data_IF_236052589162
#
_entry.id   IF_236052589162
#
_cell.length_a   1.000
_cell.length_b   1.000
_cell.length_c   1.000
_cell.angle_alpha   90.00
_cell.angle_beta   90.00
_cell.angle_gamma   90.00
#
_symmetry.space_group_name_H-M   'P 1'
#
loop_
_entity.id
_entity.type
_entity.pdbx_description
1 polymer ?
#
# COMPACT_ATOMS: atom_id res chain seq x y z
N UNK A 1 -8.98 16.83 -6.92
CA UNK A 1 -8.83 16.92 -5.81
C UNK A 1 -9.45 16.73 -4.85
N UNK A 2 -11.35 16.54 -4.65
CA UNK A 2 -12.26 16.01 -4.15
C UNK A 2 -12.46 14.29 -4.15
N UNK A 3 -12.67 13.95 -5.58
CA UNK A 3 -12.44 12.93 -6.08
C UNK A 3 -11.57 11.96 -5.84
N UNK A 4 -10.38 12.48 -5.17
CA UNK A 4 -9.23 12.12 -4.30
C UNK A 4 -9.30 11.76 -3.09
N UNK A 5 -10.06 12.76 -2.81
CA UNK A 5 -10.38 13.17 -0.82
C UNK A 5 -11.29 12.18 -0.56
N UNK A 6 -12.55 11.68 -1.51
CA UNK A 6 -13.36 10.34 -1.63
C UNK A 6 -12.78 9.32 -1.50
N UNK A 7 -11.99 9.18 -2.41
CA UNK A 7 -11.12 7.77 -2.45
C UNK A 7 -10.11 7.56 -0.84
N UNK A 8 -9.48 8.53 -0.85
CA UNK A 8 -8.67 8.23 0.05
C UNK A 8 -9.54 8.34 2.20
N UNK A 9 -10.71 8.51 2.05
CA UNK A 9 -11.69 8.62 3.06
C UNK A 9 -12.24 7.11 3.14
N UNK A 10 -12.73 6.76 1.75
CA UNK A 10 -13.12 5.02 1.63
C UNK A 10 -12.23 4.13 2.20
N UNK A 11 -10.83 4.56 2.00
CA UNK A 11 -9.88 3.92 2.19
C UNK A 11 -9.30 3.79 4.28
N UNK A 12 -9.96 4.60 4.52
CA UNK A 12 -10.31 4.59 6.25
C UNK A 12 -10.82 3.50 6.62
N UNK A 13 -12.14 3.06 6.28
CA UNK A 13 -12.74 1.80 6.42
C UNK A 13 -12.39 0.83 6.69
N UNK A 14 -11.49 0.36 5.62
CA UNK A 14 -10.70 -0.95 5.99
C UNK A 14 -9.65 -0.93 6.63
N UNK A 15 -9.15 0.41 6.76
CA UNK A 15 -7.72 0.73 7.77
C UNK A 15 -8.32 0.00 9.19
N UNK A 16 -9.60 1.10 9.84
CA UNK A 16 -9.62 0.99 10.78
C UNK A 16 -10.77 -0.31 11.22
N UNK A 17 -11.34 -0.96 9.83
CA UNK A 17 -12.32 -1.97 10.27
C UNK A 17 -11.28 -3.72 10.98
N UNK A 18 -9.67 -3.58 9.69
CA UNK A 18 -9.19 -4.76 9.75
C UNK A 18 -7.41 -4.43 10.08
N UNK A 19 -7.38 -3.23 10.37
CA UNK A 19 -6.12 -2.88 11.07
C UNK A 19 -5.34 -2.71 9.33
N UNK A 20 -5.70 -2.89 8.36
CA UNK A 20 -4.70 -3.14 7.43
C UNK A 20 -4.97 -1.91 6.12
N UNK A 21 -3.85 -1.07 5.95
CA UNK A 21 -3.39 -0.57 4.96
C UNK A 21 -4.04 -0.51 3.86
N UNK A 22 -4.63 0.21 2.75
CA UNK A 22 -4.88 -0.35 1.45
C UNK A 22 -4.53 0.70 0.51
N UNK A 23 -3.87 1.96 1.23
CA UNK A 23 -3.41 3.23 0.54
C UNK A 23 -2.31 3.61 1.15
N UNK A 24 -1.32 4.39 0.32
CA UNK A 24 -0.52 5.25 0.76
C UNK A 24 -0.56 5.98 1.83
N UNK A 25 -1.62 6.60 2.00
CA UNK A 25 -2.30 7.65 3.05
C UNK A 25 -2.33 7.05 4.29
N UNK A 26 -2.85 5.89 4.30
CA UNK A 26 -3.03 5.26 5.58
C UNK A 26 -2.05 4.48 6.05
N UNK A 27 -0.85 3.85 5.37
CA UNK A 27 0.59 4.04 6.13
C UNK A 27 0.79 4.67 7.10
N UNK A 28 0.78 6.10 6.42
CA UNK A 28 1.59 7.31 7.38
C UNK A 28 0.51 7.24 8.33
N UNK A 29 -0.54 7.22 8.38
CA UNK A 29 -1.67 7.41 9.80
C UNK A 29 -1.32 6.10 10.87
N UNK A 30 -0.59 5.04 10.16
CA UNK A 30 -0.42 3.75 11.18
C UNK A 30 0.83 4.40 12.08
N UNK A 31 1.68 5.01 11.53
CA UNK A 31 2.98 5.05 12.58
C UNK A 31 3.03 6.09 13.51
N UNK A 32 2.33 7.59 13.37
CA UNK A 32 1.80 8.06 14.53
C UNK A 32 1.10 7.48 15.79
N UNK A 33 0.12 6.88 14.73
CA UNK A 33 -1.20 5.87 15.94
C UNK A 33 -0.20 4.99 17.12
N UNK A 34 0.43 3.98 16.60
CA UNK A 34 0.98 3.04 16.89
C UNK A 34 1.80 3.54 18.61
N UNK A 35 2.23 4.97 17.72
CA UNK A 35 3.16 5.71 18.81
C UNK A 35 2.60 6.02 20.10
N UNK A 36 0.94 6.09 19.83
CA UNK A 36 0.32 6.63 20.87
C UNK A 36 -0.22 5.26 21.75
N UNK A 37 0.05 4.00 21.35
CA UNK A 37 -0.65 2.84 21.78
C UNK A 37 -2.09 2.44 21.11
N UNK A 38 -2.23 3.34 20.29
CA UNK A 38 -3.60 2.75 19.55
C UNK A 38 -3.10 2.09 17.94
N UNK A 39 -4.04 1.15 18.24
CA UNK A 39 -3.91 -0.19 17.05
C UNK A 39 -5.32 0.07 16.25
N UNK A 40 -4.94 0.44 14.70
CA UNK A 40 -6.50 -0.07 13.90
C UNK A 40 -6.61 -1.48 14.17
N UNK A 41 -7.68 -1.80 14.64
CA UNK A 41 -8.59 -3.25 14.98
C UNK A 41 -10.05 -2.96 14.67
N UNK A 42 -10.86 -3.91 14.65
CA UNK A 42 -12.49 -3.89 14.54
C UNK A 42 -12.90 -3.50 15.82
N UNK A 43 -11.97 -3.57 17.03
CA UNK A 43 -12.52 -3.30 18.46
C UNK A 43 -12.13 -1.32 18.86
N UNK A 44 -11.02 -0.65 17.86
CA UNK A 44 -10.63 0.47 17.83
C UNK A 44 -11.81 1.20 18.33
N UNK A 45 -13.11 1.08 17.17
CA UNK A 45 -14.34 2.13 17.69
C UNK A 45 -14.86 1.99 18.54
N UNK A 46 -14.47 0.90 19.43
CA UNK A 46 -15.77 0.70 20.45
C UNK A 46 -14.48 0.96 21.80
N UNK A 47 -12.78 0.85 21.70
CA UNK A 47 -12.69 0.92 22.59
C UNK A 47 -11.86 2.54 22.67
N UNK A 48 -11.76 2.99 21.42
CA UNK A 48 -11.39 4.15 21.65
C UNK A 48 -12.14 5.18 21.03
N UNK A 49 -13.66 5.00 21.25
CA UNK A 49 -14.92 5.94 20.50
C UNK A 49 -14.45 7.73 20.14
N UNK A 50 -13.69 8.03 21.24
CA UNK A 50 -13.67 9.70 20.97
C UNK A 50 -12.45 9.96 20.19
N UNK A 51 -11.57 8.68 19.98
CA UNK A 51 -10.23 8.73 19.16
C UNK A 51 -10.64 8.74 17.48
N UNK A 52 -11.74 7.58 17.64
CA UNK A 52 -12.37 6.90 16.32
C UNK A 52 -13.12 8.12 15.56
N UNK A 53 -14.24 8.46 16.55
CA UNK A 53 -14.78 9.94 15.91
C UNK A 53 -13.92 11.61 15.45
N UNK A 54 -12.91 11.11 16.58
CA UNK A 54 -12.11 12.73 16.32
C UNK A 54 -11.29 11.78 14.71
N UNK A 55 -11.22 11.22 14.64
CA UNK A 55 -10.19 10.64 13.10
C UNK A 55 -11.07 10.86 12.22
N UNK A 56 -12.71 10.36 12.11
CA UNK A 56 -13.61 10.50 11.02
C UNK A 56 -13.83 12.10 10.65
N UNK A 57 -13.72 12.79 11.94
CA UNK A 57 -14.23 13.90 12.14
C UNK A 57 -12.79 14.94 11.33
N UNK A 58 -11.63 14.49 11.55
CA UNK A 58 -10.81 15.23 11.22
C UNK A 58 -10.78 14.71 9.48
N UNK A 59 -10.67 13.46 8.91
CA UNK A 59 -10.66 13.16 7.74
C UNK A 59 -11.70 13.51 6.57
N UNK A 60 -12.66 14.08 7.62
CA UNK A 60 -13.78 15.05 6.82
C UNK A 60 -13.66 16.46 6.76
N UNK A 61 -12.99 16.93 7.77
CA UNK A 61 -12.40 18.48 7.63
C UNK A 61 -11.05 18.67 6.94
N UNK A 62 -10.62 17.97 6.84
CA UNK A 62 -8.97 17.60 6.00
C UNK A 62 -9.31 17.24 5.03
N UNK A 63 -10.48 16.87 4.29
CA UNK A 63 -11.14 16.85 2.63
C UNK A 63 -11.58 18.35 2.03
N UNK A 64 -12.41 18.82 3.12
CA UNK A 64 -13.31 20.42 3.37
C UNK A 64 -11.34 21.38 3.00
N UNK A 65 -11.17 21.42 4.20
CA UNK A 65 -9.43 22.48 3.92
C UNK A 65 -8.88 21.81 2.94
N UNK A 66 -8.19 20.78 2.21
CA UNK A 66 -7.65 20.09 1.20
C UNK A 66 -7.35 21.25 0.29
N UNK A 67 -8.32 21.29 -0.75
CA UNK A 67 -8.17 21.92 -2.04
C UNK A 67 -8.05 23.77 -1.63
N UNK A 68 -8.50 24.25 -0.48
CA UNK A 68 -8.13 25.77 -0.11
C UNK A 68 -6.49 25.85 0.21
N UNK A 69 -6.04 24.89 1.24
CA UNK A 69 -4.63 24.64 1.50
C UNK A 69 -3.59 24.54 0.11
N UNK A 70 -4.45 23.10 -0.31
CA UNK A 70 -3.58 22.94 -1.26
C UNK A 70 -3.14 23.80 -2.96
N UNK A 71 -4.05 24.78 -2.87
CA UNK A 71 -4.14 25.50 -3.86
C UNK A 71 -2.72 27.04 -3.71
N UNK A 72 -2.78 27.16 -1.82
CA UNK A 72 -2.37 28.28 -1.98
C UNK A 72 -0.83 27.72 -1.69
N UNK A 73 -0.54 26.54 -1.12
CA UNK A 73 1.02 25.54 -1.45
C UNK A 73 1.52 25.18 -2.44
N UNK A 74 0.66 25.09 -3.53
CA UNK A 74 0.90 24.57 -5.14
C UNK A 74 1.67 26.23 -5.47
N UNK A 75 1.42 27.08 -5.13
CA UNK A 75 2.34 28.14 -5.89
C UNK A 75 3.24 28.48 -5.10
N UNK A 76 3.68 28.23 -3.47
CA UNK A 76 4.70 28.49 -2.79
C UNK A 76 5.83 26.80 -3.73
N UNK A 77 5.17 26.04 -3.11
CA UNK A 77 6.33 24.78 -3.91
C UNK A 77 6.28 24.73 -5.12
N UNK A 78 5.29 25.49 -6.23
CA UNK A 78 6.06 25.27 -7.80
C UNK A 78 7.70 25.45 -8.25
N UNK A 79 8.48 26.65 -7.30
CA UNK A 79 9.56 26.41 -7.27
C UNK A 79 9.95 25.22 -6.94
N UNK A 80 9.85 24.18 -6.11
CA UNK A 80 10.58 22.92 -5.25
C UNK A 80 10.34 21.86 -6.45
N UNK A 81 9.15 21.64 -7.13
CA UNK A 81 9.31 20.90 -7.97
C UNK A 81 9.76 20.87 -9.33
N UNK A 82 10.11 22.55 -9.63
CA UNK A 82 11.10 22.92 -11.08
C UNK A 82 12.84 22.17 -10.77
N UNK A 83 13.04 21.69 -9.19
CA UNK A 83 14.32 20.82 -9.16
C UNK A 83 14.65 19.61 -10.34
N UNK A 84 15.47 19.39 -10.99
CA UNK A 84 15.49 18.56 -11.94
C UNK A 84 15.22 16.83 -10.79
N UNK A 85 14.46 16.09 -11.71
CA UNK A 85 14.30 14.96 -11.05
C UNK A 85 16.02 13.87 -10.57
N UNK A 86 16.85 14.57 -11.11
CA UNK A 86 18.37 13.77 -10.92
C UNK A 86 18.99 14.01 -9.45
N UNK A 87 18.92 15.56 -9.14
CA UNK A 87 18.91 16.13 -7.73
C UNK A 87 18.54 15.81 -6.85
N UNK A 88 16.81 15.65 -6.99
CA UNK A 88 15.83 14.84 -5.86
C UNK A 88 16.54 13.48 -5.57
N UNK A 89 16.46 12.64 -6.50
CA UNK A 89 16.93 11.46 -6.50
C UNK A 89 18.55 10.51 -5.71
N UNK A 90 19.08 12.11 -6.64
CA UNK A 90 20.31 12.12 -5.44
C UNK A 90 20.52 12.45 -3.77
N UNK A 91 19.51 13.41 -3.75
CA UNK A 91 19.41 13.79 -2.02
C UNK A 91 18.54 12.51 -1.15
N UNK A 92 17.67 12.05 -1.86
CA UNK A 92 16.91 11.17 -1.70
C UNK A 92 17.78 9.92 -1.08
N UNK A 93 18.66 9.53 -1.81
CA UNK A 93 19.60 8.26 -1.87
C UNK A 93 21.01 8.50 -0.55
N UNK A 94 21.22 9.78 -0.39
CA UNK A 94 22.24 10.24 0.53
C UNK A 94 21.22 10.47 1.76
N UNK A 95 20.04 10.70 2.10
CA UNK A 95 19.34 11.13 2.93
C UNK A 95 19.10 9.49 3.03
N UNK A 96 18.74 8.68 2.60
CA UNK A 96 18.38 7.12 2.82
C UNK A 96 19.81 6.46 3.77
N UNK A 97 20.55 6.76 3.07
CA UNK A 97 21.93 6.00 3.41
C UNK A 97 21.97 6.61 4.50
N UNK A 98 22.23 7.83 4.94
CA UNK A 98 22.10 8.43 6.28
C UNK A 98 20.90 7.55 7.35
N UNK A 99 20.15 7.28 6.93
CA UNK A 99 19.02 6.87 7.79
C UNK A 99 19.16 5.75 7.97
N UNK A 100 19.67 4.62 7.39
CA UNK A 100 19.83 3.34 7.47
C UNK A 100 21.08 3.32 8.19
N UNK A 101 22.35 4.12 8.02
CA UNK A 101 23.66 3.70 9.15
C UNK A 101 23.36 4.44 10.54
N UNK A 102 22.24 5.38 10.25
CA UNK A 102 22.25 6.13 12.00
C UNK A 102 20.89 4.93 12.31
N UNK A 103 20.93 4.28 12.72
CA UNK A 103 19.80 2.99 13.16
C UNK A 103 20.80 2.31 13.43
N UNK A 104 21.54 1.41 12.98
CA UNK A 104 22.31 0.30 13.65
C UNK A 104 23.56 0.46 13.57
N UNK A 105 24.22 1.91 12.78
CA UNK A 105 25.69 1.69 12.40
C UNK A 105 26.49 0.92 11.66
N UNK A 106 25.28 -0.12 11.16
CA UNK A 106 25.89 -1.41 10.01
C UNK A 106 26.30 -0.97 8.74
N UNK A 107 27.25 -1.23 8.03
CA UNK A 107 27.34 -0.86 6.51
C UNK A 107 26.79 -2.23 6.02
N UNK A 108 26.84 -3.57 6.63
CA UNK A 108 25.83 -4.78 5.73
C UNK A 108 24.61 -3.78 5.57
N UNK A 109 23.86 -2.91 6.48
CA UNK A 109 22.02 -2.51 6.64
C UNK A 109 22.34 -1.44 4.79
N UNK A 110 23.12 -0.86 4.75
CA UNK A 110 23.44 -0.11 4.19
C UNK A 110 23.51 -0.41 2.55
N UNK A 111 24.40 -1.60 2.73
CA UNK A 111 24.71 -2.48 1.04
C UNK A 111 22.97 -3.38 1.13
N UNK A 112 22.28 -3.84 1.91
CA UNK A 112 21.23 -4.33 1.49
C UNK A 112 19.89 -3.34 1.45
N UNK A 113 19.88 -1.96 1.33
CA UNK A 113 19.53 -1.07 1.29
C UNK A 113 19.79 -0.65 -0.56
N UNK A 114 21.05 -0.41 -0.84
CA UNK A 114 21.12 -0.50 -2.49
C UNK A 114 20.81 -1.06 -2.89
N UNK A 115 20.96 -2.76 -2.62
CA UNK A 115 20.37 -4.21 -3.60
C UNK A 115 19.06 -4.04 -3.44
N UNK A 116 18.31 -3.68 -2.42
CA UNK A 116 16.82 -3.77 -2.35
C UNK A 116 16.45 -2.36 -3.15
N UNK A 117 16.98 -1.33 -3.39
CA UNK A 117 16.78 -0.02 -3.68
C UNK A 117 16.44 -0.39 -5.48
N UNK A 118 17.90 -1.21 -5.57
CA UNK A 118 18.17 -1.41 -7.02
C UNK A 118 16.97 -2.49 -7.48
N UNK A 119 16.76 -3.30 -6.96
CA UNK A 119 15.61 -4.23 -7.00
C UNK A 119 13.92 -3.90 -7.21
N UNK A 120 13.58 -2.76 -6.83
CA UNK A 120 13.07 -1.44 -6.43
C UNK A 120 12.72 -0.98 -7.49
N UNK A 121 13.70 -0.08 -8.32
CA UNK A 121 13.52 0.03 -9.19
C UNK A 121 13.50 -0.57 -10.61
N UNK A 122 14.25 -2.12 -10.91
CA UNK A 122 14.12 -2.60 -11.66
C UNK A 122 12.64 -2.90 -11.54
N UNK A 123 11.90 -3.29 -10.78
CA UNK A 123 10.35 -3.46 -10.48
C UNK A 123 9.70 -1.88 -11.46
N UNK A 124 9.81 -0.68 -10.69
CA UNK A 124 9.32 0.25 -11.49
C UNK A 124 9.86 -0.02 -13.01
N UNK A 125 10.43 -0.42 -13.27
CA UNK A 125 10.50 -0.52 -14.88
C UNK A 125 9.93 -1.01 -15.82
N UNK A 126 9.45 -2.38 -15.45
CA UNK A 126 8.66 -3.38 -15.18
C UNK A 126 6.80 -2.75 -15.23
N UNK A 127 7.03 -1.65 -15.04
CA UNK A 127 5.39 -1.31 -14.83
C UNK A 127 4.83 -1.13 -13.57
N UNK A 128 5.68 -2.03 -12.03
CA UNK A 128 4.94 -2.09 -11.37
C UNK A 128 4.54 -0.64 -10.58
N UNK A 129 3.58 -0.61 -9.74
CA UNK A 129 3.67 1.17 -8.51
C UNK A 129 4.33 0.43 -7.51
N UNK A 130 4.90 2.23 -7.12
CA UNK A 130 5.43 1.95 -6.06
C UNK A 130 4.53 1.89 -4.42
N UNK A 131 3.15 1.82 -4.80
CA UNK A 131 2.33 1.56 -4.08
C UNK A 131 2.03 -0.12 -3.36
N UNK A 132 2.39 -0.70 -4.93
CA UNK A 132 2.03 -2.49 -4.37
C UNK A 132 2.86 -3.01 -3.67
N UNK A 133 4.40 -2.03 -4.32
CA UNK A 133 5.43 -2.99 -3.45
C UNK A 133 5.61 -2.44 -1.80
N UNK A 134 4.91 -1.37 -1.62
CA UNK A 134 5.15 -1.00 0.12
C UNK A 134 3.60 -1.94 0.49
N UNK A 135 2.79 -2.28 -0.16
CA UNK A 135 1.54 -2.64 0.76
C UNK A 135 1.92 -4.51 0.99
N UNK A 136 3.05 -4.63 -0.30
CA UNK A 136 3.37 -6.11 0.12
C UNK A 136 4.55 -6.74 0.71
N UNK A 137 4.88 -5.63 1.66
CA UNK A 137 5.82 -5.69 2.48
C UNK A 137 5.49 -5.73 3.41
N UNK A 138 4.32 -4.40 3.81
CA UNK A 138 3.71 -4.40 5.01
C UNK A 138 2.65 -5.79 5.17
N UNK A 139 2.09 -6.20 4.08
CA UNK A 139 1.27 -7.40 4.09
C UNK A 139 1.83 -8.94 4.47
N UNK A 140 3.23 -8.71 4.09
CA UNK A 140 4.47 -9.75 4.18
C UNK A 140 4.55 -10.04 5.75
N UNK A 141 4.74 -8.36 6.50
CA UNK A 141 4.85 -8.69 8.33
C UNK A 141 3.89 -8.89 8.83
N UNK A 142 2.68 -9.41 7.90
CA UNK A 142 1.09 -9.53 8.52
C UNK A 142 1.03 -11.56 8.30
N UNK A 143 1.56 -11.58 7.16
CA UNK A 143 1.29 -13.34 6.60
C UNK A 143 2.14 -13.95 7.01
N UNK A 144 3.62 -13.82 7.47
CA UNK A 144 4.39 -14.71 7.92
C UNK A 144 4.75 -14.93 9.29
N UNK A 145 3.91 -14.00 10.15
CA UNK A 145 3.49 -14.36 12.05
C UNK A 145 2.81 -15.40 11.62
N UNK A 146 1.51 -15.15 10.29
CA UNK A 146 0.51 -15.98 10.72
C UNK A 146 1.08 -17.37 10.45
N UNK A 147 2.37 -17.27 9.10
CA UNK A 147 2.20 -18.61 8.37
C UNK A 147 2.87 -19.15 9.13
N UNK A 148 3.87 -18.70 10.09
CA UNK A 148 5.13 -19.52 11.38
C UNK A 148 3.82 -20.50 12.19
N UNK A 149 3.07 -19.26 12.78
CA UNK A 149 2.35 -19.44 13.56
C UNK A 149 1.25 -20.62 13.37
N UNK A 150 0.98 -20.75 12.28
CA UNK A 150 0.25 -22.37 11.72
C UNK A 150 1.09 -23.16 11.56
N UNK A 151 2.28 -23.00 11.01
CA UNK A 151 3.62 -23.74 10.98
C UNK A 151 3.75 -24.58 12.42
N UNK A 152 3.32 -23.58 13.53
CA UNK A 152 3.67 -23.89 14.71
C UNK A 152 2.92 -24.97 15.46
N UNK A 153 1.59 -24.73 14.95
CA UNK A 153 0.17 -25.79 14.99
C UNK A 153 0.83 -27.18 14.55
N UNK A 154 1.08 -27.04 13.49
CA UNK A 154 1.54 -28.05 12.58
C UNK A 154 2.67 -29.20 12.61
N UNK A 155 3.35 -28.66 13.80
CA UNK A 155 4.53 -29.51 14.17
C UNK A 155 5.58 -29.27 12.89
N UNK A 156 5.74 -27.81 12.67
CA UNK A 156 6.70 -27.89 11.57
C UNK A 156 6.58 -28.18 9.87
N UNK A 157 5.27 -29.31 9.44
CA UNK A 157 5.68 -29.72 8.58
C UNK A 157 3.94 -29.20 7.69
N UNK A 158 4.93 -28.44 6.46
CA UNK A 158 4.17 -27.37 5.45
C UNK A 158 2.82 -28.48 5.20
N UNK A 159 3.36 -29.63 4.65
CA UNK A 159 2.43 -30.61 4.16
C UNK A 159 1.12 -30.88 4.49
N UNK A 160 1.14 -30.64 5.72
CA UNK A 160 -0.34 -31.03 6.75
C UNK A 160 -1.06 -29.67 6.83
N UNK A 161 -0.82 -28.72 6.35
CA UNK A 161 -1.68 -27.50 6.12
C UNK A 161 -2.51 -28.43 4.55
N UNK A 162 -1.98 -28.64 3.68
CA UNK A 162 -2.72 -29.34 2.65
C UNK A 162 -4.12 -30.54 2.70
N UNK A 163 -3.73 -31.38 4.32
CA UNK A 163 -4.33 -32.06 4.65
C UNK A 163 -5.71 -31.83 5.21
N UNK A 164 -5.78 -30.45 6.12
CA UNK A 164 -7.07 -30.21 6.31
C UNK A 164 -8.00 -29.71 5.60
N UNK A 165 -9.19 -30.08 5.17
CA UNK A 165 -9.73 -29.67 4.49
C UNK A 165 -10.50 -28.05 4.23
N UNK A 166 -10.45 -27.32 5.14
CA UNK A 166 -10.89 -26.02 5.97
C UNK A 166 -9.27 -25.09 4.67
N UNK A 167 -8.50 -25.41 4.96
CA UNK A 167 -6.93 -25.10 4.26
C UNK A 167 -7.34 -25.01 2.82
N UNK A 168 -7.10 -26.38 2.70
CA UNK A 168 -7.52 -27.15 1.58
C UNK A 168 -8.76 -26.21 0.91
N UNK A 169 -9.65 -25.90 0.84
CA UNK A 169 -10.75 -25.11 0.41
C UNK A 169 -10.31 -23.49 0.07
N UNK A 170 -9.61 -23.09 1.18
CA UNK A 170 -8.89 -21.68 1.01
C UNK A 170 -7.62 -21.42 0.29
N UNK A 171 -7.50 -22.19 0.26
CA UNK A 171 -5.89 -22.34 -1.50
C UNK A 171 -6.89 -22.64 -2.65
N UNK A 172 -7.32 -23.32 -2.79
CA UNK A 172 -8.20 -23.74 -3.72
C UNK A 172 -9.29 -22.58 -4.60
N UNK A 173 -10.01 -21.71 -3.35
CA UNK A 173 -10.76 -20.76 -3.63
C UNK A 173 -9.72 -19.80 -3.85
N UNK A 174 -8.97 -19.18 -3.14
CA UNK A 174 -7.70 -17.67 -4.05
C UNK A 174 -6.74 -18.54 -5.30
N UNK A 175 -6.75 -20.29 -5.65
CA UNK A 175 -6.16 -20.08 -6.88
C UNK A 175 -7.36 -20.05 -7.97
N UNK A 176 -8.61 -19.93 -7.54
CA UNK A 176 -9.66 -20.02 -8.36
C UNK A 176 -9.75 -18.33 -8.51
N UNK A 177 -9.87 -17.78 -7.47
CA UNK A 177 -10.06 -16.33 -7.96
C UNK A 177 -8.80 -15.67 -8.29
N UNK A 178 -7.69 -15.96 -8.40
CA UNK A 178 -6.55 -15.94 -9.16
C UNK A 178 -6.80 -16.12 -10.81
N UNK A 179 -6.97 -17.64 -11.03
CA UNK A 179 -7.71 -17.51 -12.47
C UNK A 179 -8.32 -16.73 -13.02
N UNK A 180 -9.87 -17.00 -12.21
CA UNK A 180 -10.47 -15.95 -12.54
C UNK A 180 -10.22 -14.58 -12.74
N UNK A 181 -9.95 -13.70 -12.20
CA UNK A 181 -9.37 -12.94 -12.24
C UNK A 181 -8.03 -12.24 -13.40
N UNK A 182 -7.52 -13.68 -13.92
CA UNK A 182 -6.62 -13.87 -15.16
C UNK A 182 -7.53 -13.80 -16.13
N UNK A 183 -8.27 -14.82 -16.53
CA UNK A 183 -9.07 -15.04 -17.45
C UNK A 183 -10.03 -13.48 -17.64
N UNK A 184 -10.65 -12.76 -16.93
CA UNK A 184 -11.17 -11.53 -17.03
C UNK A 184 -10.11 -10.40 -17.28
N UNK A 185 -9.68 -10.60 -17.31
CA UNK A 185 -7.86 -9.29 -17.70
C UNK A 185 -8.16 -9.56 -19.05
N UNK A 186 -7.74 -11.14 -19.56
CA UNK A 186 -7.45 -11.43 -20.69
C UNK A 186 -8.67 -10.82 -21.96
N UNK A 187 -9.99 -11.35 -21.46
CA UNK A 187 -11.35 -11.52 -22.24
C UNK A 187 -11.89 -9.39 -22.33
N UNK A 188 -10.94 -8.61 -21.61
CA UNK A 188 -11.02 -7.03 -21.82
C UNK A 188 -10.59 -6.86 -23.12
N UNK A 189 -9.50 -6.57 -22.82
CA UNK A 189 -8.59 -6.65 -24.24
C UNK A 189 -9.21 -6.08 -25.30
N UNK A 190 -10.06 -7.73 -25.83
CA UNK A 190 -10.78 -8.00 -27.35
C UNK A 190 -11.79 -7.03 -27.36
N UNK A 191 -12.06 -6.37 -25.90
CA UNK A 191 -13.39 -5.41 -26.20
C UNK A 191 -13.24 -3.95 -26.53
N UNK A 192 -11.76 -3.13 -26.51
CA UNK A 192 -11.10 -2.49 -26.53
C UNK A 192 -11.06 -1.74 -27.92
N UNK A 193 -10.50 -2.74 -28.57
CA UNK A 193 -10.43 -2.58 -30.15
C UNK A 193 -11.57 -2.63 -31.34
N UNK A 194 -12.56 -3.27 -30.62
CA UNK A 194 -13.72 -3.19 -31.45
C UNK A 194 -14.67 -1.75 -31.56
N UNK A 195 -14.17 -1.37 -30.71
CA UNK A 195 -14.57 0.27 -30.69
C UNK A 195 -14.04 1.56 -31.17
N UNK A 196 -12.26 1.12 -31.45
CA UNK A 196 -11.48 2.10 -32.29
C UNK A 196 -11.52 1.85 -33.78
N UNK A 197 -12.13 0.55 -34.19
CA UNK A 197 -12.23 0.17 -35.65
C UNK A 197 -13.86 1.01 -36.03
N UNK A 198 -14.83 1.38 -35.28
CA UNK A 198 -15.95 1.58 -35.53
C UNK A 198 -16.29 3.28 -36.00
N UNK A 199 -15.02 3.87 -35.10
CA UNK A 199 -14.76 5.55 -35.36
C UNK A 199 -14.48 6.29 -36.46
N UNK A 200 -13.79 5.23 -37.48
CA UNK A 200 -12.97 5.60 -38.67
C UNK A 200 -13.50 5.51 -39.89
N UNK A 201 -14.77 4.93 -39.83
CA UNK A 201 -15.69 4.39 -41.01
C UNK A 201 -16.89 5.59 -41.69
N UNK A 202 -16.53 7.06 -40.42
CA UNK A 202 -17.85 7.54 -40.43
C UNK A 202 -17.81 9.17 -40.57
N UNK A 203 -16.53 9.25 -41.53
CA UNK A 203 -15.64 10.50 -42.07
C UNK A 203 -15.99 10.74 -43.30
#
# INVERSE_FOLDING_TARGET
>A
MILTAATTNAALLPLVALGLPVSMGAVVLVAPMGLQGLEFRPLFIIEAEETAWALFSAALWASLLAPLIGNWLRILLSALQSIPASATGLALILAATAGVYAMQARMIDVYIMFGAGLAGYLLRQQGYSLVIIIMSIVLAQIVEPAYVGALGVLDGSPMELFGRPASAILIASGLLAMAAGAFWRVGRESLTDTDSDGATEDE
#
